data_IF_527680426126
#
_entry.id   IF_527680426126
#
_cell.length_a   1.000
_cell.length_b   1.000
_cell.length_c   1.000
_cell.angle_alpha   90.00
_cell.angle_beta   90.00
_cell.angle_gamma   90.00
#
_symmetry.space_group_name_H-M   'P 1'
#
loop_
_entity.id
_entity.type
_entity.pdbx_description
1 polymer ?
#
# COMPACT_ATOMS: atom_id res chain seq x y z
N UNK A 1 -2.06 25.62 -22.15
CA UNK A 1 -1.68 24.19 -21.63
C UNK A 1 -2.97 24.37 -20.58
N UNK A 2 -4.15 24.13 -21.27
CA UNK A 2 -4.76 23.53 -20.14
C UNK A 2 -5.02 22.28 -19.23
N UNK A 3 -4.59 22.48 -18.12
CA UNK A 3 -4.43 21.34 -16.98
C UNK A 3 -5.85 20.50 -16.79
N UNK A 4 -6.16 19.69 -17.36
CA UNK A 4 -7.62 19.38 -16.91
C UNK A 4 -7.10 18.49 -15.67
N UNK A 5 -7.92 18.98 -14.57
CA UNK A 5 -8.00 18.56 -13.56
C UNK A 5 -8.57 17.26 -13.28
N UNK A 6 -7.96 16.36 -13.34
CA UNK A 6 -9.09 14.78 -13.33
C UNK A 6 -9.62 15.07 -11.98
N UNK A 7 -11.13 15.02 -11.99
CA UNK A 7 -11.85 14.90 -10.97
C UNK A 7 -12.38 13.45 -10.91
N UNK A 8 -13.08 12.79 -9.53
CA UNK A 8 -13.26 11.30 -9.48
C UNK A 8 -14.22 11.01 -10.79
N UNK A 9 -15.28 12.09 -11.16
CA UNK A 9 -15.88 12.03 -12.04
C UNK A 9 -15.88 11.43 -13.41
N UNK A 10 -14.54 11.85 -13.53
CA UNK A 10 -13.71 11.67 -15.30
C UNK A 10 -12.83 10.33 -14.96
N UNK A 11 -13.09 8.81 -13.98
CA UNK A 11 -12.19 8.02 -13.74
C UNK A 11 -12.64 7.11 -14.65
N UNK A 12 -13.77 6.98 -15.29
CA UNK A 12 -14.11 6.45 -15.95
C UNK A 12 -13.87 6.37 -17.55
N UNK A 13 -13.52 7.48 -17.69
CA UNK A 13 -12.98 8.47 -19.29
C UNK A 13 -11.89 8.11 -19.09
N UNK A 14 -11.11 8.55 -17.93
CA UNK A 14 -9.60 8.46 -17.72
C UNK A 14 -9.01 6.68 -17.73
N UNK A 15 -9.73 5.68 -17.43
CA UNK A 15 -9.42 4.54 -17.63
C UNK A 15 -9.91 3.88 -19.05
N UNK A 16 -10.90 4.14 -19.88
CA UNK A 16 -10.80 4.01 -21.27
C UNK A 16 -9.69 4.53 -21.89
N UNK A 17 -9.15 5.50 -21.75
CA UNK A 17 -7.96 6.34 -22.48
C UNK A 17 -7.18 5.28 -22.04
N UNK A 18 -6.53 4.79 -21.32
CA UNK A 18 -5.43 3.75 -20.69
C UNK A 18 -5.92 2.40 -20.97
N UNK A 19 -6.72 2.26 -21.08
CA UNK A 19 -7.17 0.65 -21.47
C UNK A 19 -7.03 0.45 -22.81
N UNK A 20 -7.07 1.71 -23.31
CA UNK A 20 -7.20 2.07 -25.01
C UNK A 20 -5.58 1.94 -25.35
N UNK A 21 -4.93 2.79 -24.04
CA UNK A 21 -3.32 3.01 -25.19
C UNK A 21 -2.23 2.23 -24.34
N UNK A 22 -2.69 1.49 -23.43
CA UNK A 22 -1.78 0.57 -22.69
C UNK A 22 -2.25 -0.77 -22.52
N UNK A 23 -1.15 -1.40 -23.16
CA UNK A 23 -1.29 -3.10 -23.17
C UNK A 23 -1.07 -4.11 -21.53
N UNK A 24 -1.63 -4.64 -21.24
CA UNK A 24 -1.88 -4.93 -19.74
C UNK A 24 -2.01 -4.18 -18.77
N UNK A 25 -2.62 -3.31 -18.75
CA UNK A 25 -3.10 -2.55 -17.47
C UNK A 25 -4.53 -2.22 -17.42
N UNK A 26 -4.94 -2.70 -17.81
CA UNK A 26 -6.84 -3.06 -17.29
C UNK A 26 -6.57 -4.14 -15.75
N UNK A 27 -5.67 -5.21 -15.68
CA UNK A 27 -5.82 -6.05 -14.34
C UNK A 27 -4.98 -5.00 -13.26
N UNK A 28 -3.95 -4.16 -13.48
CA UNK A 28 -2.99 -3.95 -13.29
C UNK A 28 -4.30 -2.56 -12.06
N UNK A 29 -5.22 -1.47 -13.09
CA UNK A 29 -5.79 -0.40 -12.44
C UNK A 29 -7.34 -1.21 -12.03
N UNK A 30 -7.91 -2.54 -12.42
CA UNK A 30 -8.95 -3.43 -11.66
C UNK A 30 -7.92 -3.47 -10.04
N UNK A 31 -7.19 -4.16 -10.06
CA UNK A 31 -6.30 -4.05 -8.78
C UNK A 31 -6.46 -3.29 -7.68
N UNK A 32 -5.89 -1.86 -8.48
CA UNK A 32 -5.33 -0.45 -7.84
C UNK A 32 -6.68 0.31 -7.46
N UNK A 33 -8.26 0.36 -8.18
CA UNK A 33 -9.30 0.43 -7.74
C UNK A 33 -10.16 -0.54 -6.96
N UNK A 34 -10.14 -1.48 -7.56
CA UNK A 34 -11.09 -2.69 -6.29
C UNK A 34 -10.29 -2.44 -4.23
N UNK A 35 -8.89 -2.17 -4.89
CA UNK A 35 -7.80 -2.03 -3.33
C UNK A 35 -8.58 -0.91 -2.33
N UNK A 36 -8.37 0.56 -3.48
CA UNK A 36 -8.35 1.65 -2.73
C UNK A 36 -9.73 2.35 -2.21
N UNK A 37 -10.89 2.21 -2.75
CA UNK A 37 -12.52 2.35 -2.22
C UNK A 37 -12.83 2.11 -1.20
N UNK A 38 -12.21 1.27 -0.19
CA UNK A 38 -12.80 0.84 1.17
C UNK A 38 -12.79 2.30 1.60
N UNK A 39 -13.69 2.86 2.08
CA UNK A 39 -13.79 4.19 2.95
C UNK A 39 -13.03 3.95 4.06
N UNK A 40 -11.77 4.04 4.23
CA UNK A 40 -10.58 3.53 5.60
C UNK A 40 -10.56 4.81 6.23
N UNK A 41 -11.18 3.62 7.28
CA UNK A 41 -10.26 4.79 8.58
C UNK A 41 -9.02 5.10 8.02
N UNK A 42 -8.58 6.18 8.34
CA UNK A 42 -6.66 6.62 8.60
C UNK A 42 -6.09 5.11 9.79
N UNK A 43 -6.64 4.49 10.38
CA UNK A 43 -6.03 3.64 11.36
C UNK A 43 -5.22 2.43 10.33
N UNK A 44 -4.18 1.78 10.98
CA UNK A 44 -3.30 2.45 11.63
C UNK A 44 -2.49 3.24 10.79
N UNK A 45 -1.67 4.70 11.44
CA UNK A 45 -1.09 5.86 10.18
C UNK A 45 -0.15 5.50 10.00
N UNK A 46 0.34 6.05 8.57
CA UNK A 46 1.77 5.13 7.81
C UNK A 46 1.94 6.28 7.50
N UNK A 47 3.67 6.12 7.53
CA UNK A 47 4.65 7.17 6.47
C UNK A 47 5.15 6.05 4.97
N UNK A 48 4.71 6.67 3.91
CA UNK A 48 5.34 6.10 2.55
C UNK A 48 6.50 7.53 2.20
N UNK A 49 7.80 6.62 2.62
CA UNK A 49 9.06 7.69 2.08
C UNK A 49 9.98 7.06 1.18
N UNK A 50 9.83 8.26 0.31
CA UNK A 50 10.46 7.92 -1.32
C UNK A 50 12.16 7.89 -0.31
N UNK A 51 13.12 6.67 -0.99
CA UNK A 51 14.07 6.77 -0.10
C UNK A 51 15.01 7.16 -1.77
N UNK A 52 14.79 6.40 -2.89
CA UNK A 52 15.93 6.75 -3.92
C UNK A 52 14.32 6.11 -5.33
N UNK A 53 15.05 6.42 -6.57
CA UNK A 53 14.42 6.08 -7.46
C UNK A 53 13.94 4.19 -7.52
N UNK A 54 14.96 3.66 -6.44
CA UNK A 54 14.56 2.01 -6.50
C UNK A 54 13.90 1.39 -5.40
N UNK A 55 13.82 2.05 -4.12
CA UNK A 55 13.52 2.32 -3.22
C UNK A 55 12.68 2.83 -2.43
N UNK A 56 11.79 2.22 -1.65
CA UNK A 56 10.63 3.06 -0.86
C UNK A 56 10.59 2.22 0.82
N UNK A 57 10.18 3.06 1.69
CA UNK A 57 10.22 2.97 2.57
C UNK A 57 8.72 2.96 3.54
N UNK A 58 8.05 1.94 3.72
CA UNK A 58 6.37 2.37 4.34
C UNK A 58 6.61 2.06 5.95
N UNK A 59 6.65 3.13 6.67
CA UNK A 59 6.63 3.14 8.46
C UNK A 59 5.08 2.71 8.59
N UNK A 60 4.57 1.74 9.48
CA UNK A 60 3.33 1.64 10.20
C UNK A 60 3.57 2.30 12.03
N UNK A 61 2.79 2.68 12.18
CA UNK A 61 2.87 2.81 14.08
C UNK A 61 1.73 1.77 14.70
N UNK A 62 2.22 0.68 15.19
CA UNK A 62 1.95 -0.57 15.60
C UNK A 62 1.94 -0.71 16.82
N UNK A 63 1.97 0.63 18.09
CA UNK A 63 2.56 0.25 19.20
C UNK A 63 1.00 -0.55 20.22
N UNK A 64 1.50 -1.05 21.12
CA UNK A 64 0.95 -1.96 21.64
C UNK A 64 0.69 -3.55 20.95
N UNK A 65 1.01 -3.55 19.98
CA UNK A 65 0.83 -5.12 19.12
C UNK A 65 2.12 -5.63 19.17
N UNK A 66 2.12 -7.15 19.66
CA UNK A 66 2.98 -7.71 19.53
C UNK A 66 3.14 -8.30 18.05
N UNK A 67 4.34 -8.99 17.86
CA UNK A 67 4.68 -9.37 16.31
C UNK A 67 3.76 -10.83 16.03
N UNK A 68 3.35 -11.62 17.09
CA UNK A 68 2.42 -12.81 16.37
C UNK A 68 1.03 -12.19 16.27
N UNK A 69 0.54 -11.01 16.69
CA UNK A 69 -1.14 -10.18 16.13
C UNK A 69 -1.01 -9.76 14.81
N UNK A 70 0.28 -9.74 14.26
CA UNK A 70 0.82 -8.72 12.73
C UNK A 70 0.93 -9.71 11.71
N UNK A 71 0.24 -9.77 10.87
CA UNK A 71 0.50 -10.51 9.57
C UNK A 71 0.70 -9.72 8.28
N UNK A 72 1.94 -10.13 7.54
CA UNK A 72 2.52 -9.53 6.11
C UNK A 72 2.55 -10.33 5.37
N UNK A 73 1.83 -9.95 4.31
CA UNK A 73 1.82 -10.76 3.15
C UNK A 73 1.59 -10.34 1.99
N UNK A 74 2.19 -10.47 0.75
CA UNK A 74 1.86 -10.54 -0.77
C UNK A 74 1.02 -11.04 -1.65
N UNK A 75 -0.41 -10.65 -1.89
CA UNK A 75 -1.11 -11.48 -2.98
C UNK A 75 -1.61 -11.06 -3.91
N UNK A 76 -1.79 -11.25 -5.18
CA UNK A 76 -2.19 -10.36 -6.70
C UNK A 76 -1.87 -9.33 -6.69
N UNK A 77 -0.78 -8.63 -6.48
CA UNK A 77 0.29 -7.47 -6.65
C UNK A 77 -0.20 -6.94 -5.78
N UNK A 78 -0.38 -6.99 -4.26
CA UNK A 78 -0.75 -6.26 -3.23
C UNK A 78 -0.14 -6.52 -2.02
N UNK A 79 0.36 -5.31 -0.99
CA UNK A 79 0.70 -5.67 -0.08
C UNK A 79 -0.55 -5.51 1.09
N UNK A 80 -0.60 -6.59 1.75
CA UNK A 80 -1.24 -6.72 2.52
C UNK A 80 -1.04 -6.66 4.48
N UNK A 81 -1.30 -6.21 4.90
CA UNK A 81 -0.70 -6.24 6.35
C UNK A 81 -2.10 -6.31 7.25
N UNK A 82 -2.34 -6.99 8.21
CA UNK A 82 -2.99 -7.60 9.52
C UNK A 82 -2.74 -7.04 10.79
N UNK A 83 -3.06 -6.44 11.64
CA UNK A 83 -3.48 -6.61 12.34
C UNK A 83 -4.57 -7.05 13.52
N UNK A 84 -4.31 -7.94 14.57
CA UNK A 84 -5.34 -9.01 15.46
C UNK A 84 -5.06 -8.27 16.71
N UNK A 85 -5.91 -7.89 17.33
CA UNK A 85 -6.39 -7.70 18.41
C UNK A 85 -7.35 -8.52 19.65
N UNK A 86 -7.40 -9.31 20.25
CA UNK A 86 -8.63 -10.09 21.16
C UNK A 86 -9.29 -8.44 21.56
N UNK A 87 -10.60 -8.47 21.78
CA UNK A 87 -11.77 -7.29 22.40
C UNK A 87 -11.53 -8.29 23.97
N UNK A 88 -10.25 -7.42 24.77
CA UNK A 88 -10.85 -7.12 25.93
C UNK A 88 -12.36 -6.64 26.67
N UNK A 89 -12.76 -6.63 27.18
CA UNK A 89 -13.88 -6.21 27.92
C UNK A 89 -13.46 -5.53 29.12
N UNK A 90 -12.64 -4.68 28.49
CA UNK A 90 -12.36 -3.82 29.35
C UNK A 90 -13.05 -2.69 29.90
N UNK A 91 -13.56 -2.81 31.38
CA UNK A 91 -14.57 -1.41 31.60
C UNK A 91 -13.81 -0.33 32.08
N UNK A 92 -13.02 0.06 31.03
CA UNK A 92 -12.05 1.13 31.42
C UNK A 92 -12.65 2.67 30.80
N UNK A 93 -12.88 3.59 31.82
CA UNK A 93 -13.55 4.38 31.16
C UNK A 93 -12.12 5.95 31.13
N UNK A 94 -11.94 6.03 29.40
CA UNK A 94 -10.85 6.92 29.16
C UNK A 94 -11.15 7.98 29.45
N UNK A 95 -10.20 8.99 30.20
CA UNK A 95 -10.33 10.77 30.63
C UNK A 95 -9.93 11.07 29.07
N UNK A 96 -9.31 9.74 28.29
CA UNK A 96 -8.63 10.72 26.97
C UNK A 96 -8.04 9.11 26.37
N UNK A 97 -8.66 9.18 25.37
CA UNK A 97 -8.17 7.95 24.20
C UNK A 97 -7.32 8.59 23.31
N UNK A 98 -6.05 8.85 23.09
CA UNK A 98 -5.28 8.70 21.88
C UNK A 98 -4.89 7.93 21.17
N UNK A 99 -4.64 6.20 21.57
CA UNK A 99 -4.21 5.41 21.14
C UNK A 99 -4.98 4.44 20.95
N UNK A 100 -5.40 4.12 19.69
CA UNK A 100 -6.39 3.43 19.02
C UNK A 100 -5.30 1.66 18.90
N UNK A 101 -6.16 0.83 19.75
CA UNK A 101 -5.64 -0.65 19.55
C UNK A 101 -6.84 -1.51 18.88
N UNK A 102 -7.01 -1.30 17.62
CA UNK A 102 -7.73 -2.56 16.85
C UNK A 102 -7.19 -3.05 15.60
N UNK A 103 -8.27 -4.12 15.83
CA UNK A 103 -7.50 -4.81 14.43
C UNK A 103 -8.02 -4.53 13.24
N UNK A 104 -7.23 -4.64 12.25
CA UNK A 104 -7.08 -3.94 11.19
C UNK A 104 -6.82 -4.57 9.77
N UNK A 105 -7.21 -4.05 8.61
CA UNK A 105 -6.37 -4.69 7.33
C UNK A 105 -6.28 -3.94 6.64
N UNK A 106 -4.57 -3.36 5.99
CA UNK A 106 -4.53 -2.42 5.30
C UNK A 106 -3.69 -3.09 4.09
N UNK A 107 -4.58 -2.74 3.20
CA UNK A 107 -3.55 -3.20 1.64
C UNK A 107 -3.00 -1.81 0.83
N UNK A 108 -1.80 -2.14 0.39
CA UNK A 108 -1.46 -1.04 -0.69
C UNK A 108 -1.22 -2.39 -2.18
N UNK A 109 -1.69 -1.03 -3.18
CA UNK A 109 -1.15 -1.54 -4.96
C UNK A 109 0.21 -1.55 -4.90
N UNK A 110 0.93 -2.54 -5.33
CA UNK A 110 1.99 -2.89 -5.52
C UNK A 110 2.15 -2.95 -7.40
N UNK A 111 2.95 -2.04 -7.77
CA UNK A 111 3.36 -2.18 -9.49
C UNK A 111 4.40 -3.87 -9.35
N UNK A 112 3.71 -3.83 -10.85
CA UNK A 112 4.88 -5.13 -11.35
C UNK A 112 5.95 -5.26 -10.90
N UNK A 113 7.04 -4.14 -10.84
CA UNK A 113 8.64 -4.23 -10.97
C UNK A 113 8.62 -3.85 -9.02
N UNK A 114 7.79 -4.06 -8.36
CA UNK A 114 7.68 -3.82 -7.25
C UNK A 114 8.22 -4.69 -6.30
N UNK A 115 8.91 -4.78 -5.23
CA UNK A 115 8.53 -6.40 -4.29
C UNK A 115 9.42 -6.20 -3.18
N UNK A 116 8.72 -6.37 -1.71
CA UNK A 116 8.99 -6.69 -0.39
C UNK A 116 10.59 -7.01 -0.29
N UNK A 117 11.23 -6.05 -0.36
CA UNK A 117 13.03 -6.77 0.35
C UNK A 117 12.88 -6.81 1.82
N UNK A 118 12.55 -6.50 2.76
CA UNK A 118 12.72 -6.90 4.55
C UNK A 118 11.43 -6.04 4.85
N UNK A 119 11.39 -6.77 6.40
CA UNK A 119 10.10 -6.60 7.13
C UNK A 119 10.14 -6.50 8.43
N UNK A 120 10.52 -5.51 8.77
CA UNK A 120 10.76 -5.34 10.52
C UNK A 120 9.71 -4.54 11.25
N UNK A 121 9.81 -5.07 12.96
CA UNK A 121 8.94 -4.83 13.82
C UNK A 121 9.56 -4.41 15.02
N UNK A 122 9.78 -3.52 15.23
CA UNK A 122 10.82 -2.84 16.86
C UNK A 122 10.08 -1.54 17.05
N UNK A 123 10.17 -1.35 18.01
CA UNK A 123 9.53 -0.37 19.08
C UNK A 123 8.54 0.61 18.78
N UNK A 124 7.17 -0.94 18.53
CA UNK A 124 6.27 -0.61 18.02
C UNK A 124 5.96 0.02 16.29
N UNK A 125 6.81 -0.10 15.85
CA UNK A 125 6.99 0.72 14.45
C UNK A 125 7.07 -0.69 13.49
N UNK A 126 6.16 -0.94 12.75
CA UNK A 126 6.17 -1.90 11.70
C UNK A 126 6.91 -0.93 10.35
N UNK A 127 8.22 -1.47 9.86
CA UNK A 127 8.87 -1.17 8.43
C UNK A 127 9.34 -1.85 7.46
N UNK A 128 8.44 -1.68 6.05
CA UNK A 128 8.27 -2.64 4.95
C UNK A 128 9.09 -1.85 4.58
N UNK A 129 10.59 -2.53 3.69
CA UNK A 129 11.63 -1.95 2.59
C UNK A 129 10.30 -2.47 1.06
N UNK A 130 10.83 -1.76 0.54
CA UNK A 130 10.19 -2.03 -1.19
C UNK A 130 11.25 -1.34 -1.97
N UNK A 131 12.06 -2.56 -3.09
CA UNK A 131 12.28 -2.20 -3.95
C UNK A 131 12.40 -2.05 -5.55
N UNK A 132 12.58 -1.60 -6.21
CA UNK A 132 11.96 -1.91 -7.74
C UNK A 132 12.69 -2.85 -8.18
N UNK A 133 12.53 -4.21 -8.92
CA UNK A 133 13.21 -4.99 -9.80
C UNK A 133 13.22 -4.55 -11.40
N UNK A 134 14.01 -4.24 -11.80
CA UNK A 134 13.98 -3.74 -13.32
C UNK A 134 14.05 -5.03 -14.45
N UNK A 135 12.57 -5.57 -14.51
CA UNK A 135 12.80 -7.02 -15.45
C UNK A 135 13.93 -6.25 -16.71
N UNK A 136 14.05 -7.63 -16.87
CA UNK A 136 15.25 -7.84 -18.49
C UNK A 136 14.39 -6.79 -19.73
N UNK A 137 13.27 -6.74 -19.52
CA UNK A 137 12.26 -6.16 -20.81
C UNK A 137 12.10 -5.23 -20.08
N UNK A 138 12.21 -4.35 -19.46
CA UNK A 138 12.57 -3.02 -18.79
C UNK A 138 13.86 -2.12 -19.14
N UNK A 139 14.84 -3.18 -18.82
CA UNK A 139 16.09 -2.57 -19.12
C UNK A 139 15.96 -1.97 -20.46
N UNK A 140 17.20 -0.96 -20.92
CA UNK A 140 17.37 -0.13 -21.79
C UNK A 140 18.09 -1.38 -23.08
N UNK A 141 17.13 -1.26 -24.33
CA UNK A 141 17.16 -2.28 -25.15
C UNK A 141 17.60 -1.90 -26.57
N UNK A 142 18.74 -1.42 -27.08
CA UNK A 142 19.65 -1.05 -28.27
C UNK A 142 19.12 -1.56 -29.36
N UNK A 143 17.98 -1.53 -30.60
CA UNK A 143 18.27 -2.16 -31.66
C UNK A 143 18.58 -1.55 -32.59
N UNK A 144 19.68 -2.46 -33.22
CA UNK A 144 20.41 -2.25 -34.66
C UNK A 144 19.19 -2.16 -35.89
N UNK A 145 19.30 -0.96 -36.40
CA UNK A 145 18.11 -0.99 -37.81
C UNK A 145 19.12 -1.28 -39.05
#
# INVERSE_FOLDING_TARGET
MNLQRYHSANLPELMKIISKNGIGMDDYLDRFFNGTYETSSNYPPYNLIHVNNVESLLEIALAGFNKNEITVYTEYGKLIIEGKKEEKETKSEYVHQGLAQRSFTREWALSDDVEVREVQFEDGLLTVKLGKVVPDHHARKDYKL
#
